data_IF_313183612940
#
_entry.id   IF_313183612940
#
_cell.length_a   1.000
_cell.length_b   1.000
_cell.length_c   1.000
_cell.angle_alpha   90.00
_cell.angle_beta   90.00
_cell.angle_gamma   90.00
#
_symmetry.space_group_name_H-M   'P 1'
#
loop_
_entity.id
_entity.type
_entity.pdbx_description
1 polymer ?
#
# COMPACT_ATOMS: atom_id res chain seq x y z
N UNK A 1 17.59 0.07 16.64
CA UNK A 1 17.54 1.01 18.00
C UNK A 1 17.69 0.09 19.41
N UNK A 2 16.53 -0.76 19.19
CA UNK A 2 16.26 -2.08 20.53
C UNK A 2 16.65 -3.43 19.81
N UNK A 3 17.19 -4.46 20.69
CA UNK A 3 17.25 -5.43 20.22
C UNK A 3 15.78 -6.16 19.73
N UNK A 4 14.75 -5.28 20.02
CA UNK A 4 13.43 -6.07 19.07
C UNK A 4 13.26 -5.37 17.72
N UNK A 5 14.30 -4.46 17.77
CA UNK A 5 13.86 -3.39 15.86
C UNK A 5 14.79 -4.54 15.10
N UNK A 6 13.88 -5.78 14.12
CA UNK A 6 15.00 -6.62 13.33
C UNK A 6 15.16 -5.79 11.76
N UNK A 7 14.39 -4.90 11.42
CA UNK A 7 14.59 -4.11 10.27
C UNK A 7 14.81 -2.56 10.86
N UNK A 8 15.70 -1.65 10.55
CA UNK A 8 15.69 -0.22 10.88
C UNK A 8 15.31 0.45 9.58
N UNK A 9 14.94 0.12 8.33
CA UNK A 9 14.14 1.06 7.55
C UNK A 9 12.59 0.69 7.35
N UNK A 10 12.12 2.16 6.73
CA UNK A 10 10.65 2.06 6.37
C UNK A 10 10.18 2.23 5.27
N UNK A 11 11.34 1.24 4.31
CA UNK A 11 10.44 1.49 2.66
C UNK A 11 9.89 0.36 2.64
N UNK A 12 8.32 0.77 2.22
CA UNK A 12 7.55 -0.10 2.44
C UNK A 12 8.06 -2.14 1.23
N UNK A 13 6.99 -2.73 1.70
CA UNK A 13 7.14 -4.13 0.84
C UNK A 13 8.05 -5.50 1.13
N UNK A 14 9.50 -4.58 2.14
CA UNK A 14 10.06 -5.39 2.45
C UNK A 14 10.06 -6.42 3.62
N UNK A 15 9.15 -6.62 4.33
CA UNK A 15 8.94 -7.15 5.69
C UNK A 15 9.17 -8.78 5.40
N UNK A 16 8.49 -8.71 3.97
CA UNK A 16 8.70 -10.54 3.73
C UNK A 16 9.25 -11.01 3.09
N UNK A 17 9.88 -10.44 2.49
CA UNK A 17 11.76 -10.66 2.14
C UNK A 17 12.86 -10.88 3.40
N UNK A 18 12.49 -10.08 4.55
CA UNK A 18 13.29 -10.45 5.31
C UNK A 18 12.43 -11.40 6.39
N UNK A 19 11.56 -11.51 6.38
CA UNK A 19 10.90 -12.28 7.20
C UNK A 19 11.18 -14.40 6.40
N UNK A 20 11.05 -14.33 5.48
CA UNK A 20 11.78 -15.01 4.14
C UNK A 20 12.87 -15.84 4.61
N UNK A 21 13.71 -14.77 4.43
CA UNK A 21 15.52 -14.88 4.99
C UNK A 21 15.76 -15.30 6.62
N UNK A 22 15.12 -14.63 7.20
CA UNK A 22 15.03 -14.61 8.58
C UNK A 22 14.47 -16.35 8.97
N UNK A 23 13.53 -17.14 8.16
CA UNK A 23 13.22 -18.21 8.68
C UNK A 23 13.91 -19.13 8.12
N UNK A 24 14.46 -18.93 6.59
CA UNK A 24 15.38 -19.41 6.28
C UNK A 24 16.18 -19.89 7.04
N UNK A 25 17.60 -18.52 7.76
CA UNK A 25 17.71 -18.67 8.79
C UNK A 25 18.29 -19.86 9.90
N UNK A 26 16.92 -19.29 10.18
CA UNK A 26 16.68 -20.29 11.53
C UNK A 26 16.46 -22.30 11.53
N UNK A 27 16.29 -21.98 10.40
CA UNK A 27 16.09 -23.50 9.88
C UNK A 27 17.00 -24.28 9.05
N UNK A 28 17.91 -23.51 8.33
CA UNK A 28 19.60 -23.91 9.08
C UNK A 28 20.46 -23.81 9.82
N UNK A 29 20.01 -23.06 11.14
CA UNK A 29 20.33 -23.36 12.00
C UNK A 29 19.99 -24.35 13.32
N UNK A 30 18.83 -24.49 12.70
CA UNK A 30 17.91 -26.22 13.52
C UNK A 30 17.37 -25.36 14.68
N UNK A 31 17.01 -23.84 14.71
CA UNK A 31 16.04 -23.14 15.63
C UNK A 31 14.68 -23.52 15.45
N UNK A 32 14.28 -23.59 16.79
CA UNK A 32 12.54 -23.72 16.48
C UNK A 32 11.88 -22.41 16.90
N UNK A 33 10.88 -21.84 16.10
CA UNK A 33 9.77 -21.19 16.25
C UNK A 33 9.39 -20.36 15.20
N UNK A 34 8.58 -19.46 14.98
CA UNK A 34 8.24 -18.99 13.64
C UNK A 34 8.65 -16.94 14.00
N UNK A 35 8.77 -17.09 12.33
CA UNK A 35 8.75 -15.95 12.26
C UNK A 35 7.72 -15.08 11.59
N UNK A 36 7.55 -13.95 12.37
CA UNK A 36 6.22 -13.18 12.56
C UNK A 36 6.44 -11.94 11.48
N UNK A 37 5.60 -11.40 10.46
CA UNK A 37 5.67 -10.65 9.87
C UNK A 37 4.64 -9.66 9.67
N UNK A 38 4.48 -8.36 9.89
CA UNK A 38 3.49 -7.59 9.76
C UNK A 38 3.56 -6.68 8.80
N UNK A 39 2.23 -6.67 7.57
CA UNK A 39 2.55 -5.98 6.53
C UNK A 39 1.13 -5.74 6.09
N UNK A 40 1.03 -4.11 5.93
CA UNK A 40 -0.10 -3.46 5.35
C UNK A 40 -0.54 -3.38 4.39
N UNK A 41 -2.08 -3.29 3.91
CA UNK A 41 -2.46 -3.99 2.99
C UNK A 41 -2.00 -2.86 1.62
N UNK A 42 -1.63 -1.70 2.03
CA UNK A 42 -0.94 -0.72 0.77
C UNK A 42 0.76 -1.15 0.64
N UNK A 43 1.16 -1.59 1.58
CA UNK A 43 2.64 -2.14 1.60
C UNK A 43 2.44 -3.23 0.69
N UNK A 44 1.62 -4.52 0.73
CA UNK A 44 1.30 -5.28 -0.42
C UNK A 44 1.03 -5.25 -2.06
N UNK A 45 0.93 -3.78 -1.90
CA UNK A 45 0.51 -3.60 -3.39
C UNK A 45 1.83 -4.33 -3.97
N UNK A 46 2.83 -3.73 -3.55
CA UNK A 46 4.27 -3.76 -4.14
C UNK A 46 4.77 -4.75 -4.16
N UNK A 47 5.69 -4.76 -5.19
CA UNK A 47 5.94 -6.14 -6.55
C UNK A 47 7.01 -6.88 -5.43
N UNK A 48 7.84 -6.26 -4.67
CA UNK A 48 8.78 -7.25 -3.62
C UNK A 48 8.15 -7.81 -2.53
N UNK A 49 6.81 -7.41 -2.32
CA UNK A 49 6.12 -7.83 -0.97
C UNK A 49 5.35 -9.52 -2.02
N UNK A 50 4.97 -9.45 -3.61
CA UNK A 50 5.03 -10.32 -4.05
C UNK A 50 5.99 -11.39 -4.57
N UNK A 51 7.02 -10.97 -5.14
CA UNK A 51 8.34 -11.59 -5.11
C UNK A 51 8.25 -12.83 -3.82
N UNK A 52 8.20 -11.89 -2.58
CA UNK A 52 8.65 -12.85 -1.51
C UNK A 52 7.73 -13.54 -1.50
N UNK A 53 6.08 -13.11 -1.50
CA UNK A 53 5.04 -14.44 -1.13
C UNK A 53 4.82 -15.09 -2.27
N UNK A 54 5.54 -15.49 -3.44
CA UNK A 54 5.30 -16.52 -4.04
C UNK A 54 6.76 -17.65 -3.59
N UNK A 55 7.82 -17.24 -3.05
CA UNK A 55 9.17 -17.55 -2.47
C UNK A 55 8.34 -18.22 -1.63
N UNK A 56 7.67 -17.74 -0.69
CA UNK A 56 7.13 -18.34 0.48
C UNK A 56 6.07 -19.51 0.21
N UNK A 57 5.19 -18.87 -0.44
CA UNK A 57 4.36 -20.12 -0.21
C UNK A 57 4.61 -21.34 -1.46
N UNK A 58 6.02 -21.70 -2.21
CA UNK A 58 6.62 -22.33 -2.39
C UNK A 58 7.24 -23.28 -1.46
N UNK A 59 7.04 -22.39 -0.47
CA UNK A 59 8.10 -23.31 0.61
C UNK A 59 6.92 -24.02 2.07
N UNK A 60 6.48 -24.83 1.44
CA UNK A 60 5.51 -25.52 2.18
C UNK A 60 5.57 -25.40 3.58
N UNK A 61 7.12 -26.02 4.29
CA UNK A 61 7.13 -26.46 5.74
C UNK A 61 7.96 -25.13 6.31
N UNK A 62 8.02 -24.08 5.72
CA UNK A 62 8.76 -22.61 6.05
C UNK A 62 7.60 -21.82 7.43
N UNK A 63 8.23 -22.09 8.55
CA UNK A 63 7.36 -21.48 9.78
C UNK A 63 7.33 -20.07 10.08
N UNK A 64 6.30 -19.13 9.08
CA UNK A 64 6.26 -18.54 9.01
C UNK A 64 4.91 -17.84 9.39
N UNK A 65 4.80 -16.60 9.74
CA UNK A 65 2.74 -15.97 9.83
C UNK A 65 3.33 -14.90 9.48
N UNK A 66 2.15 -14.77 8.45
CA UNK A 66 2.39 -13.43 7.98
C UNK A 66 0.99 -12.47 8.45
N UNK A 67 1.02 -11.40 9.36
CA UNK A 67 0.01 -10.98 9.39
C UNK A 67 -0.50 -9.29 8.55
N UNK A 68 -1.60 -9.91 8.00
CA UNK A 68 -2.07 -8.61 6.70
C UNK A 68 -2.78 -7.50 7.74
N UNK A 69 -2.29 -6.28 8.04
CA UNK A 69 -2.71 -5.40 8.43
C UNK A 69 -3.63 -4.56 7.52
N UNK A 70 -4.96 -5.03 7.45
CA UNK A 70 -5.64 -4.39 6.00
C UNK A 70 -6.67 -2.97 6.66
N UNK A 71 -6.36 -1.65 5.93
CA UNK A 71 -7.02 -0.62 6.87
C UNK A 71 -7.35 0.23 5.84
N UNK A 72 -7.69 -0.40 4.28
CA UNK A 72 -7.67 0.28 3.03
C UNK A 72 -6.93 1.25 2.81
N UNK A 73 -6.29 1.52 3.48
CA UNK A 73 -5.63 2.99 3.51
C UNK A 73 -3.80 2.68 3.02
N UNK A 74 -2.99 3.90 2.55
CA UNK A 74 -1.59 3.09 2.54
C UNK A 74 -1.61 5.56 2.84
N UNK A 75 -1.21 5.86 2.21
CA UNK A 75 -1.09 7.95 2.24
C UNK A 75 -2.51 8.23 1.54
N UNK A 76 -3.08 7.77 0.70
CA UNK A 76 -4.01 7.80 0.71
C UNK A 76 -5.21 6.37 0.29
N UNK A 77 -6.67 6.15 -0.09
CA UNK A 77 -6.80 4.46 0.11
C UNK A 77 -6.21 3.92 -1.30
N UNK A 78 -6.41 2.65 -0.40
CA UNK A 78 -5.16 1.89 -1.46
C UNK A 78 -5.99 1.02 -2.49
N UNK A 79 -5.40 1.39 -3.90
CA UNK A 79 -5.50 1.15 -5.09
C UNK A 79 -4.95 -0.09 -5.28
N UNK A 80 -5.81 -0.80 -6.75
CA UNK A 80 -5.02 -2.01 -7.58
C UNK A 80 -6.52 -3.17 -7.25
N UNK A 81 -6.04 -3.97 -8.20
CA UNK A 81 -6.87 -4.72 -8.18
C UNK A 81 -6.60 -6.41 -6.74
N UNK A 82 -5.46 -6.50 -6.04
CA UNK A 82 -5.68 -6.87 -5.10
C UNK A 82 -6.43 -5.95 -3.71
N UNK A 83 -6.54 -4.79 -3.61
CA UNK A 83 -6.75 -3.86 -2.47
C UNK A 83 -8.33 -3.98 -2.87
N UNK A 84 -9.12 -4.36 -3.80
CA UNK A 84 -10.23 -4.27 -4.14
C UNK A 84 -10.66 -5.74 -4.17
N UNK A 85 -9.95 -7.00 -4.36
CA UNK A 85 -10.19 -8.21 -3.55
C UNK A 85 -10.12 -8.57 -2.17
N UNK A 86 -9.58 -7.28 -0.89
CA UNK A 86 -9.39 -7.27 -0.08
C UNK A 86 -10.77 -6.75 0.48
N UNK A 87 -11.13 -5.63 0.34
CA UNK A 87 -12.18 -4.79 0.32
C UNK A 87 -13.36 -6.41 -0.03
N UNK A 88 -13.49 -7.02 -1.27
CA UNK A 88 -14.61 -7.46 -1.38
C UNK A 88 -15.00 -8.60 -0.47
N UNK A 89 -13.99 -9.53 0.19
CA UNK A 89 -13.30 -10.53 1.52
C UNK A 89 -13.89 -9.53 2.58
N UNK A 90 -13.72 -8.39 2.81
CA UNK A 90 -14.74 -7.79 4.13
C UNK A 90 -16.15 -7.38 4.14
N UNK A 91 -16.72 -6.72 3.13
CA UNK A 91 -18.31 -7.10 2.61
C UNK A 91 -18.91 -8.32 2.76
N UNK A 92 -17.70 -9.33 2.19
CA UNK A 92 -18.54 -10.90 2.51
C UNK A 92 -19.05 -11.30 4.10
N UNK A 93 -18.19 -10.90 5.06
CA UNK A 93 -17.86 -10.69 6.52
C UNK A 93 -19.24 -9.44 7.00
N UNK A 94 -19.49 -8.72 6.46
CA UNK A 94 -20.62 -8.08 6.69
C UNK A 94 -21.73 -8.52 6.56
N UNK A 95 -21.94 -8.88 4.98
CA UNK A 95 -22.98 -9.51 5.08
C UNK A 95 -23.06 -10.88 5.70
N UNK A 96 -22.46 -11.56 5.94
CA UNK A 96 -22.67 -12.79 6.99
C UNK A 96 -23.29 -12.32 8.45
N UNK A 97 -22.78 -11.14 9.08
CA UNK A 97 -23.10 -10.58 10.05
C UNK A 97 -24.28 -10.25 9.90
N UNK A 98 -24.90 -9.60 9.14
CA UNK A 98 -26.34 -8.80 9.10
C UNK A 98 -27.38 -10.07 8.76
N UNK A 99 -26.99 -11.27 8.39
CA UNK A 99 -28.24 -12.73 8.18
C UNK A 99 -27.62 -13.47 8.91
N UNK A 100 -26.76 -13.01 9.75
CA UNK A 100 -26.29 -13.78 11.45
C UNK A 100 -27.17 -13.43 12.90
N UNK A 101 -27.87 -11.78 12.48
CA UNK A 101 -28.52 -10.87 12.62
C UNK A 101 -30.20 -11.51 12.85
N UNK A 102 -29.83 -11.49 10.87
CA UNK A 102 -31.45 -11.60 11.53
C UNK A 102 -31.83 -12.79 11.16
N UNK A 103 -31.49 -13.76 11.45
CA UNK A 103 -31.66 -15.30 11.92
C UNK A 103 -32.01 -15.03 13.21
N UNK A 104 -31.21 -14.74 13.85
CA UNK A 104 -31.61 -14.30 15.83
C UNK A 104 -32.92 -13.46 16.04
N UNK A 105 -33.24 -12.43 15.08
CA UNK A 105 -34.10 -11.80 14.83
C UNK A 105 -35.69 -12.89 15.01
N UNK A 106 -35.76 -13.41 13.67
CA UNK A 106 -36.01 -14.19 12.97
C UNK A 106 -36.97 -14.99 13.70
N UNK A 107 -35.80 -16.05 14.66
CA UNK A 107 -36.09 -17.36 15.61
C UNK A 107 -36.41 -16.85 17.05
N UNK A 108 -36.80 -15.66 16.95
CA UNK A 108 -37.23 -15.00 18.44
C UNK A 108 -38.55 -14.68 18.24
N UNK A 109 -39.25 -14.89 17.33
CA UNK A 109 -40.56 -14.18 16.76
C UNK A 109 -41.76 -15.82 16.85
N UNK A 110 -42.21 -15.37 17.63
CA UNK A 110 -43.22 -16.54 17.60
C UNK A 110 -44.36 -16.31 16.85
N UNK A 111 -44.24 -17.69 16.08
CA UNK A 111 -45.49 -18.13 14.78
C UNK A 111 -45.25 -17.96 13.30
N UNK A 112 -44.11 -17.54 12.75
CA UNK A 112 -43.36 -17.73 11.41
C UNK A 112 -42.06 -18.71 11.24
N UNK A 113 -41.52 -19.47 12.05
CA UNK A 113 -40.49 -20.14 11.83
C UNK A 113 -40.41 -21.49 10.83
N UNK A 114 -41.43 -22.57 10.53
CA UNK A 114 -40.31 -23.87 10.51
C UNK A 114 -40.60 -23.42 8.52
N UNK A 115 -41.87 -22.42 7.81
CA UNK A 115 -41.84 -22.80 6.49
C UNK A 115 -40.64 -21.75 5.92
N UNK A 116 -40.35 -20.72 6.61
CA UNK A 116 -39.27 -19.35 6.41
C UNK A 116 -37.86 -20.57 6.43
N UNK A 117 -37.70 -21.45 7.37
CA UNK A 117 -36.64 -22.04 7.69
C UNK A 117 -36.13 -22.88 7.20
N UNK A 118 -37.10 -23.44 6.00
CA UNK A 118 -36.78 -24.58 5.20
C UNK A 118 -36.40 -24.04 3.45
N UNK A 119 -36.97 -22.59 3.03
CA UNK A 119 -36.48 -21.87 2.59
C UNK A 119 -35.34 -21.43 2.15
N UNK A 120 -34.77 -20.86 2.85
CA UNK A 120 -33.08 -20.53 3.87
C UNK A 120 -32.37 -21.58 3.98
N UNK A 121 -32.73 -23.11 3.88
CA UNK A 121 -31.82 -23.60 4.22
C UNK A 121 -31.47 -24.22 2.93
N UNK A 122 -32.67 -24.57 1.90
CA UNK A 122 -32.15 -24.59 0.40
C UNK A 122 -31.68 -23.90 -0.36
N UNK A 123 -31.68 -22.32 -0.29
CA UNK A 123 -30.77 -21.44 -0.47
C UNK A 123 -29.43 -21.32 0.07
N UNK A 124 -29.38 -21.71 1.58
CA UNK A 124 -28.18 -21.79 2.14
C UNK A 124 -26.85 -22.84 1.15
N UNK A 125 -27.46 -23.86 0.53
CA UNK A 125 -26.80 -24.70 0.27
C UNK A 125 -26.12 -24.52 -1.05
N UNK A 126 -27.04 -23.94 -2.14
CA UNK A 126 -26.69 -23.12 -3.20
C UNK A 126 -25.50 -21.77 -3.15
N UNK A 127 -25.66 -21.38 -2.31
CA UNK A 127 -24.71 -19.56 -2.08
C UNK A 127 -23.82 -20.47 -1.42
N UNK A 128 -23.72 -21.05 -0.21
CA UNK A 128 -22.27 -21.26 0.23
C UNK A 128 -21.05 -21.89 -0.96
N UNK A 129 -21.73 -22.67 -1.90
CA UNK A 129 -20.90 -23.32 -3.55
C UNK A 129 -19.96 -22.07 -4.15
N UNK A 130 -21.29 -20.96 -4.06
CA UNK A 130 -20.93 -19.82 -4.86
C UNK A 130 -20.37 -18.71 -4.37
N UNK A 131 -20.19 -18.55 -3.09
CA UNK A 131 -19.40 -17.78 -2.35
C UNK A 131 -18.28 -17.89 -1.05
N UNK A 132 -17.54 -18.91 -1.49
CA UNK A 132 -16.29 -19.26 -1.18
C UNK A 132 -15.23 -18.84 -2.35
N UNK A 133 -15.29 -17.40 -2.57
CA UNK A 133 -13.62 -17.52 -2.83
C UNK A 133 -12.57 -17.59 -1.85
N UNK A 134 -12.61 -19.17 -2.53
CA UNK A 134 -11.19 -20.33 -1.81
C UNK A 134 -9.93 -18.88 -2.45
N UNK A 135 -9.67 -18.08 -1.28
CA UNK A 135 -9.06 -17.07 -1.97
C UNK A 135 -7.71 -16.73 -2.52
N UNK A 136 -7.63 -15.51 -3.35
CA UNK A 136 -5.97 -15.76 -4.13
C UNK A 136 -5.07 -16.18 -3.37
N UNK A 137 -4.60 -16.03 -1.96
CA UNK A 137 -3.47 -16.61 -1.49
C UNK A 137 -3.71 -18.30 -0.70
N UNK A 138 -5.02 -18.30 -1.02
CA UNK A 138 -5.01 -19.91 -1.12
C UNK A 138 -4.91 -21.21 -2.48
N UNK A 139 -5.22 -19.88 -3.46
CA UNK A 139 -4.99 -20.62 -5.16
C UNK A 139 -3.26 -20.31 -4.91
N UNK A 140 -2.38 -19.02 -4.44
CA UNK A 140 -1.37 -19.31 -4.10
C UNK A 140 -0.75 -20.49 -3.58
N UNK A 141 -1.02 -21.29 -2.28
CA UNK A 141 -1.32 -22.30 -1.28
C UNK A 141 -0.27 -22.02 -0.39
N UNK A 142 -1.17 -21.32 0.34
CA UNK A 142 -1.18 -20.26 1.48
C UNK A 142 -2.25 -20.55 2.40
N UNK A 143 -1.83 -20.77 3.67
CA UNK A 143 -2.57 -21.42 4.22
C UNK A 143 -3.36 -19.93 4.81
N UNK A 144 -4.78 -19.76 4.86
CA UNK A 144 -5.56 -18.21 4.76
C UNK A 144 -6.19 -18.28 6.42
N UNK A 145 -6.24 -17.11 7.14
CA UNK A 145 -6.59 -17.48 8.22
C UNK A 145 -7.59 -16.00 8.58
N UNK A 146 -8.64 -15.51 8.33
CA UNK A 146 -9.31 -14.18 8.18
C UNK A 146 -10.83 -14.18 7.43
N UNK A 147 -11.48 -12.78 6.84
CA UNK A 147 -11.02 -11.80 7.60
C UNK A 147 -11.26 -12.11 9.58
N UNK A 148 -10.42 -11.43 10.20
CA UNK A 148 -11.03 -10.99 11.86
C UNK A 148 -10.90 -9.90 11.72
N UNK A 149 -11.40 -9.47 12.81
CA UNK A 149 -11.46 -7.74 13.69
C UNK A 149 -9.90 -7.83 14.49
N UNK A 150 -9.33 -7.21 13.92
CA UNK A 150 -8.43 -6.46 14.31
C UNK A 150 -7.66 -6.02 15.90
N UNK A 151 -9.37 -5.26 15.94
CA UNK A 151 -9.41 -4.78 17.26
C UNK A 151 -10.29 -5.69 18.27
N UNK A 152 -10.26 -6.95 18.13
CA UNK A 152 -10.53 -7.81 19.33
C UNK A 152 -9.54 -8.77 19.38
N UNK A 153 -8.94 -8.29 20.20
CA UNK A 153 -7.20 -9.05 20.58
C UNK A 153 -7.59 -10.43 21.30
N UNK A 154 -8.36 -10.63 21.69
CA UNK A 154 -9.17 -12.13 22.03
C UNK A 154 -9.40 -13.15 20.62
N UNK A 155 -10.05 -11.94 19.48
CA UNK A 155 -10.12 -12.73 18.12
C UNK A 155 -8.13 -13.00 17.39
N UNK A 156 -7.83 -11.82 17.67
CA UNK A 156 -6.36 -12.20 16.96
C UNK A 156 -5.72 -12.89 17.89
N UNK A 157 -5.64 -13.02 19.25
CA UNK A 157 -4.89 -14.43 20.08
C UNK A 157 -5.52 -15.36 19.31
N UNK A 158 -6.43 -15.50 19.52
CA UNK A 158 -6.91 -16.80 18.99
C UNK A 158 -6.43 -17.80 17.59
N UNK A 159 -6.57 -16.36 16.17
CA UNK A 159 -5.63 -16.68 15.60
C UNK A 159 -4.42 -16.43 15.48
N UNK A 160 -3.67 -16.02 16.04
CA UNK A 160 -1.95 -16.52 16.08
C UNK A 160 -1.71 -17.33 16.89
N UNK A 161 -2.66 -17.81 17.67
CA UNK A 161 -2.66 -19.74 18.01
C UNK A 161 -2.95 -20.55 17.33
N UNK A 162 -3.62 -20.26 16.41
CA UNK A 162 -3.77 -21.33 15.49
C UNK A 162 -2.90 -21.56 14.21
N UNK A 163 -2.23 -19.97 13.82
CA UNK A 163 -1.51 -20.10 12.92
C UNK A 163 0.00 -21.17 13.24
N UNK A 164 0.39 -20.69 14.50
CA UNK A 164 1.07 -21.35 15.14
C UNK A 164 1.37 -22.79 15.16
N UNK A 165 0.54 -23.28 15.26
CA UNK A 165 -0.10 -25.23 15.48
C UNK A 165 -0.20 -25.30 13.88
N UNK A 166 0.10 -24.65 12.98
CA UNK A 166 0.40 -24.87 11.61
C UNK A 166 1.90 -25.49 11.21
N UNK A 167 2.30 -26.40 10.38
CA UNK A 167 3.43 -26.73 10.38
C UNK A 167 4.18 -26.09 8.84
N UNK A 168 3.91 -24.72 8.59
CA UNK A 168 4.00 -24.30 7.02
C UNK A 168 3.66 -22.71 7.27
N UNK A 169 4.15 -21.93 6.15
CA UNK A 169 3.40 -20.35 5.88
C UNK A 169 1.70 -20.35 6.12
N UNK A 170 1.46 -19.30 7.00
CA UNK A 170 -0.02 -18.88 7.35
C UNK A 170 -0.16 -17.21 6.73
N UNK A 171 -1.10 -16.79 6.43
CA UNK A 171 -1.32 -15.56 6.43
C UNK A 171 -2.89 -15.35 7.36
N UNK A 172 -2.73 -14.32 8.35
CA UNK A 172 -3.67 -14.04 9.18
C UNK A 172 -4.18 -12.39 8.44
N UNK A 173 -5.26 -12.46 8.37
CA UNK A 173 -5.57 -11.33 7.72
C UNK A 173 -6.98 -10.42 8.70
N UNK A 174 -6.53 -9.25 9.16
CA UNK A 174 -6.57 -8.41 10.38
C UNK A 174 -7.56 -7.43 9.30
N UNK A 175 -8.75 -7.13 10.16
CA UNK A 175 -9.27 -5.56 9.36
C UNK A 175 -9.07 -4.87 10.93
N UNK A 176 -8.75 -3.76 10.32
CA UNK A 176 -8.35 -2.21 11.41
C UNK A 176 -8.62 -1.45 11.09
N UNK A 177 -8.36 -0.06 11.39
CA UNK A 177 -9.46 1.22 11.24
C UNK A 177 -8.35 1.93 11.09
N UNK A 178 -7.74 3.15 10.53
CA UNK A 178 -6.34 3.76 10.52
C UNK A 178 -7.02 4.96 11.23
N UNK A 179 -6.20 5.86 12.43
CA UNK A 179 -6.32 6.64 13.21
C UNK A 179 -7.85 6.26 14.54
N UNK A 180 -7.84 4.95 14.85
CA UNK A 180 -8.84 4.61 15.46
C UNK A 180 -8.54 5.15 16.98
N UNK A 181 -9.32 5.49 17.47
CA UNK A 181 -9.37 6.11 18.84
C UNK A 181 -8.98 7.57 19.33
N UNK A 182 -8.93 7.95 17.80
CA UNK A 182 -8.05 9.38 18.02
C UNK A 182 -9.20 10.17 16.49
N UNK A 183 -10.20 10.86 17.41
CA UNK A 183 -11.06 11.40 16.45
C UNK A 183 -10.56 12.62 15.31
N UNK A 184 -9.71 13.00 15.42
CA UNK A 184 -9.15 14.42 14.67
C UNK A 184 -8.62 13.25 13.47
N UNK A 185 -7.74 12.46 13.78
CA UNK A 185 -7.14 11.49 12.09
C UNK A 185 -8.71 10.90 11.92
N UNK A 186 -9.34 10.38 12.64
CA UNK A 186 -11.02 10.09 11.56
C UNK A 186 -11.27 11.24 10.81
N UNK A 187 -11.51 12.60 11.05
CA UNK A 187 -11.84 13.52 10.26
C UNK A 187 -11.29 14.06 8.99
N UNK A 188 -9.19 13.69 9.33
CA UNK A 188 -8.94 14.08 7.94
C UNK A 188 -9.03 13.45 7.16
N UNK A 189 -10.15 13.52 6.15
CA UNK A 189 -10.35 12.45 5.05
C UNK A 189 -9.03 12.40 3.83
N UNK A 190 -8.18 13.41 3.89
CA UNK A 190 -7.06 13.42 3.12
C UNK A 190 -5.82 12.48 3.02
N UNK A 191 -5.24 12.15 4.12
CA UNK A 191 -4.34 11.16 4.62
C UNK A 191 -4.50 10.65 5.88
N UNK A 192 -5.53 11.24 7.01
CA UNK A 192 -5.77 10.02 8.42
C UNK A 192 -4.37 10.63 9.13
N UNK A 193 -3.96 11.93 8.87
CA UNK A 193 -2.77 12.48 9.90
C UNK A 193 -1.85 11.30 9.68
N UNK A 194 -1.55 10.67 8.52
CA UNK A 194 -0.38 9.85 8.21
C UNK A 194 0.87 10.62 8.83
N UNK A 195 0.74 12.13 8.03
CA UNK A 195 1.89 12.88 8.45
C UNK A 195 1.61 13.88 9.27
N UNK A 196 2.39 14.05 10.33
CA UNK A 196 2.13 15.08 11.35
C UNK A 196 2.67 15.95 11.71
N UNK A 197 2.55 16.97 11.27
CA UNK A 197 3.43 18.35 11.54
C UNK A 197 3.36 18.86 13.00
N UNK A 198 4.12 19.96 13.42
CA UNK A 198 3.92 19.89 14.81
C UNK A 198 2.48 21.22 14.82
N UNK A 199 1.75 20.66 16.22
CA UNK A 199 0.14 20.76 15.91
C UNK A 199 -0.54 21.02 17.52
N UNK A 200 -1.14 22.19 17.61
CA UNK A 200 -1.75 21.63 18.64
C UNK A 200 -2.60 21.00 19.26
N UNK A 201 -1.89 20.40 20.56
CA UNK A 201 -3.20 19.15 20.78
C UNK A 201 -4.28 19.09 21.39
N UNK A 202 -4.64 20.34 21.21
CA UNK A 202 -6.89 20.67 21.20
C UNK A 202 -7.14 20.95 20.11
N UNK A 203 -6.82 21.64 19.57
CA UNK A 203 -7.09 22.06 17.98
C UNK A 203 -6.57 20.84 16.92
N UNK A 204 -5.71 20.48 16.55
CA UNK A 204 -4.74 19.80 16.03
C UNK A 204 -5.08 20.65 14.51
N UNK A 205 -5.05 21.82 14.84
CA UNK A 205 -4.19 23.14 14.16
C UNK A 205 -2.72 23.08 14.01
N UNK A 206 -1.86 23.50 12.71
CA UNK A 206 -0.20 23.62 12.77
C UNK A 206 -0.12 25.08 13.81
N UNK A 207 0.63 25.01 14.59
CA UNK A 207 1.61 26.01 15.65
C UNK A 207 2.53 26.79 14.63
N UNK A 208 2.59 26.88 13.69
CA UNK A 208 3.23 28.00 12.90
C UNK A 208 2.78 27.71 11.36
N UNK A 209 2.83 29.37 11.00
CA UNK A 209 1.96 29.13 9.51
C UNK A 209 2.99 28.78 9.11
N UNK A 210 3.04 28.36 7.28
CA UNK A 210 4.28 27.97 6.54
C UNK A 210 5.13 29.44 6.06
N UNK A 211 5.67 29.66 5.86
CA UNK A 211 6.84 30.76 5.64
C UNK A 211 7.00 30.99 4.38
N UNK A 212 6.19 30.56 3.01
CA UNK A 212 5.98 30.64 1.80
C UNK A 212 5.46 29.24 1.06
N UNK A 213 5.56 29.06 -0.47
CA UNK A 213 5.31 28.26 -0.63
C UNK A 213 5.86 27.33 -1.29
N UNK A 214 5.77 25.46 -0.83
CA UNK A 214 6.26 24.93 -1.23
C UNK A 214 7.25 24.63 -2.27
N UNK A 215 7.90 23.31 -2.30
CA UNK A 215 8.56 23.11 -3.89
C UNK A 215 7.13 22.27 -4.73
N UNK A 216 6.51 21.30 -3.24
CA UNK A 216 5.36 20.80 -3.83
C UNK A 216 4.23 21.40 -4.51
N UNK A 217 3.50 22.58 -3.95
CA UNK A 217 2.56 23.48 -4.34
C UNK A 217 3.31 24.30 -5.35
N UNK A 218 4.58 24.76 -5.39
CA UNK A 218 4.94 25.20 -6.85
C UNK A 218 4.68 24.17 -7.90
N UNK A 219 5.19 23.35 -7.81
CA UNK A 219 4.96 21.85 -8.84
C UNK A 219 4.08 21.44 -9.08
N UNK A 220 2.89 21.51 -7.94
CA UNK A 220 1.32 21.03 -8.27
C UNK A 220 0.88 22.34 -9.23
N UNK A 221 1.04 23.26 -8.75
CA UNK A 221 0.53 24.69 -9.62
C UNK A 221 0.93 24.92 -11.22
N UNK A 222 2.27 24.17 -11.80
CA UNK A 222 2.90 24.68 -12.91
C UNK A 222 2.54 23.37 -13.62
N UNK A 223 2.28 21.68 -12.76
CA UNK A 223 1.98 21.11 -13.75
C UNK A 223 0.35 20.91 -14.21
N UNK A 224 -0.14 21.65 -13.58
CA UNK A 224 -1.99 22.14 -14.26
C UNK A 224 -1.41 22.91 -15.55
N UNK A 225 -0.65 24.38 -14.66
CA UNK A 225 -0.68 24.80 -16.49
C UNK A 225 0.04 24.41 -17.36
N UNK A 226 0.52 23.71 -17.50
CA UNK A 226 1.57 22.70 -18.30
C UNK A 226 0.04 21.96 -18.84
N UNK A 227 -0.55 21.24 -18.21
CA UNK A 227 -1.51 20.08 -18.94
C UNK A 227 -2.83 21.35 -19.39
N UNK A 228 -2.95 22.41 -19.11
CA UNK A 228 -3.98 23.08 -20.00
C UNK A 228 -3.38 23.53 -21.33
N UNK A 229 -1.88 23.53 -21.20
CA UNK A 229 -1.43 24.31 -22.52
C UNK A 229 -0.65 22.77 -23.67
N UNK A 230 -0.75 21.61 -23.02
CA UNK A 230 -0.57 20.71 -23.55
C UNK A 230 -1.44 19.08 -23.07
N UNK A 231 -2.12 18.95 -23.92
CA UNK A 231 -2.61 17.68 -23.79
C UNK A 231 -2.45 16.11 -23.46
N UNK A 232 -0.91 16.38 -24.45
CA UNK A 232 0.02 14.63 -24.19
C UNK A 232 0.93 14.77 -23.08
N UNK A 233 0.50 16.04 -21.73
CA UNK A 233 1.15 15.62 -20.63
C UNK A 233 0.65 14.48 -19.73
N UNK A 234 0.48 13.75 -18.87
CA UNK A 234 0.27 13.05 -18.23
C UNK A 234 0.84 12.62 -17.07
N UNK A 235 0.46 12.55 -15.57
CA UNK A 235 1.16 12.19 -14.63
C UNK A 235 0.70 10.77 -13.69
N UNK A 236 1.99 10.57 -13.34
CA UNK A 236 2.01 8.95 -12.80
C UNK A 236 2.66 8.97 -10.99
N UNK A 237 1.79 8.59 -10.11
CA UNK A 237 2.92 8.75 -9.12
C UNK A 237 2.84 6.74 -8.37
N UNK A 238 3.85 7.13 -7.37
CA UNK A 238 3.48 5.74 -6.45
C UNK A 238 2.79 5.62 -5.03
N UNK A 239 1.30 6.04 -4.98
CA UNK A 239 0.42 5.90 -3.79
C UNK A 239 1.02 7.25 -3.02
N UNK A 240 1.64 8.43 -3.50
CA UNK A 240 2.24 9.82 -3.75
C UNK A 240 1.03 10.70 -4.04
N UNK A 241 0.00 10.97 -4.49
CA UNK A 241 -0.90 11.98 -5.20
C UNK A 241 -0.89 13.16 -4.19
N UNK A 242 -1.51 13.25 -3.03
CA UNK A 242 -0.77 14.44 -2.22
C UNK A 242 0.23 14.85 -2.25
N UNK A 243 1.13 14.12 -1.47
CA UNK A 243 2.37 14.46 -1.24
C UNK A 243 3.51 14.84 -2.10
N UNK A 244 3.33 14.55 -3.53
CA UNK A 244 4.00 14.74 -4.76
C UNK A 244 3.71 15.95 -5.71
N UNK A 245 2.04 16.61 -4.62
CA UNK A 245 1.28 17.87 -5.45
C UNK A 245 0.71 17.70 -6.97
N UNK A 246 0.49 16.23 -6.86
CA UNK A 246 -0.57 16.19 -8.18
C UNK A 246 -2.15 16.15 -7.52
N UNK A 247 -2.79 16.41 -6.70
CA UNK A 247 -3.89 16.67 -6.38
C UNK A 247 -4.64 17.45 -7.18
N UNK A 248 -3.95 18.44 -7.27
CA UNK A 248 -4.73 19.65 -8.49
C UNK A 248 -4.91 19.41 -9.93
N UNK A 249 -3.59 18.77 -10.43
CA UNK A 249 -3.53 18.23 -11.33
C UNK A 249 -4.80 16.89 -12.03
N UNK A 250 -4.93 15.80 -10.89
CA UNK A 250 -6.00 14.74 -10.65
C UNK A 250 -7.17 15.63 -10.68
N UNK A 251 -7.50 16.41 -10.00
CA UNK A 251 -8.97 17.32 -9.91
C UNK A 251 -9.24 18.12 -11.24
N UNK A 252 -8.20 18.62 -12.42
CA UNK A 252 -8.58 19.47 -13.24
C UNK A 252 -8.45 18.50 -14.72
N UNK A 253 -7.78 17.11 -14.82
CA UNK A 253 -7.08 16.35 -15.75
C UNK A 253 -7.67 15.22 -15.82
N UNK A 254 -8.49 14.52 -14.88
CA UNK A 254 -8.57 12.82 -14.32
C UNK A 254 -8.47 11.73 -15.07
N UNK A 255 -8.32 12.01 -16.47
CA UNK A 255 -8.70 11.46 -17.17
C UNK A 255 -6.77 11.09 -17.66
N UNK A 256 -6.04 11.64 -16.68
CA UNK A 256 -4.68 11.74 -17.33
C UNK A 256 -3.54 11.90 -15.85
N UNK A 257 -3.91 11.24 -14.95
CA UNK A 257 -3.53 10.93 -13.97
C UNK A 257 -3.38 9.53 -13.41
N UNK A 258 -2.37 8.40 -12.77
CA UNK A 258 -2.69 6.96 -12.32
C UNK A 258 -1.56 7.13 -11.53
N UNK A 259 -2.09 6.57 -10.34
CA UNK A 259 -1.62 6.72 -9.31
C UNK A 259 -1.57 4.76 -9.59
N UNK A 260 -0.12 3.86 -9.51
CA UNK A 260 0.31 3.00 -9.42
C UNK A 260 0.04 2.04 -7.86
N UNK A 261 0.04 2.57 -7.11
CA UNK A 261 -0.06 2.28 -5.33
C UNK A 261 1.67 2.27 -5.34
N UNK A 262 2.18 1.01 -4.36
CA UNK A 262 3.43 1.08 -3.80
C UNK A 262 4.24 0.41 -4.80
N UNK A 263 4.42 1.01 -6.12
CA UNK A 263 5.18 0.49 -7.17
C UNK A 263 5.81 1.19 -7.88
N UNK A 264 7.00 1.88 -7.30
CA UNK A 264 8.07 2.41 -8.00
C UNK A 264 8.57 1.98 -9.41
N UNK A 265 9.14 0.81 -9.23
CA UNK A 265 9.27 -0.12 -11.01
C UNK A 265 7.76 0.17 -11.98
N UNK A 266 6.84 -0.04 -12.01
CA UNK A 266 5.70 -0.32 -12.41
C UNK A 266 5.31 1.05 -12.95
N UNK A 267 5.27 2.43 -12.13
CA UNK A 267 5.60 3.65 -12.42
C UNK A 267 6.50 4.17 -13.27
N UNK A 268 7.63 3.51 -13.55
CA UNK A 268 8.92 3.92 -14.51
C UNK A 268 8.59 2.94 -15.87
N UNK A 269 8.27 2.00 -15.90
CA UNK A 269 7.79 0.86 -16.95
C UNK A 269 6.68 1.61 -17.65
N UNK A 270 5.81 1.71 -16.85
CA UNK A 270 4.55 2.30 -17.66
C UNK A 270 4.51 3.86 -18.05
N UNK A 271 5.46 4.69 -17.57
CA UNK A 271 5.89 5.74 -18.24
C UNK A 271 6.55 5.40 -19.53
N UNK A 272 7.49 4.52 -19.58
CA UNK A 272 7.99 3.99 -20.59
C UNK A 272 7.23 3.53 -22.13
N UNK A 273 6.35 2.84 -21.55
CA UNK A 273 5.17 2.44 -22.70
C UNK A 273 3.91 3.49 -22.66
N UNK A 274 3.41 5.02 -21.97
CA UNK A 274 3.01 5.77 -22.27
C UNK A 274 3.92 6.74 -23.07
N UNK A 275 5.15 6.98 -23.17
CA UNK A 275 6.32 7.49 -23.92
C UNK A 275 5.93 6.82 -25.22
N UNK A 276 6.15 5.48 -25.33
CA UNK A 276 5.96 4.73 -26.43
C UNK A 276 4.44 5.18 -27.21
N UNK A 277 3.92 4.97 -26.42
CA UNK A 277 2.28 5.26 -27.04
C UNK A 277 2.21 7.18 -27.58
N UNK A 278 2.86 8.22 -27.68
CA UNK A 278 3.23 9.48 -27.74
C UNK A 278 2.73 10.39 -26.68
N UNK A 279 2.61 9.72 -25.42
CA UNK A 279 2.00 10.81 -24.84
C UNK A 279 3.56 11.45 -23.76
N UNK A 280 3.45 12.40 -23.05
CA UNK A 280 4.90 12.87 -22.45
C UNK A 280 4.44 12.76 -20.79
N UNK A 281 4.84 11.59 -20.06
CA UNK A 281 4.55 11.39 -19.03
C UNK A 281 5.52 12.00 -18.01
N UNK A 282 5.37 12.43 -16.57
CA UNK A 282 5.93 13.01 -15.38
C UNK A 282 5.50 12.26 -14.47
N UNK A 283 6.43 11.65 -13.77
CA UNK A 283 6.71 10.63 -12.99
C UNK A 283 6.73 10.97 -11.52
N UNK A 284 6.03 11.71 -10.40
CA UNK A 284 6.67 12.70 -9.49
C UNK A 284 6.37 11.17 -8.24
N UNK A 285 7.52 11.22 -7.79
CA UNK A 285 7.84 10.25 -6.54
C UNK A 285 8.63 11.38 -5.35
N UNK A 286 8.90 11.19 -4.35
CA UNK A 286 9.86 11.38 -3.96
C UNK A 286 11.21 10.90 -4.20
N UNK A 287 12.56 11.34 -3.63
CA UNK A 287 13.38 10.78 -4.21
C UNK A 287 14.49 9.68 -3.76
N UNK A 288 14.32 9.17 -2.27
CA UNK A 288 14.91 8.04 -1.74
C UNK A 288 13.60 6.87 -2.65
N UNK A 289 12.39 6.95 -3.28
CA UNK A 289 11.62 6.08 -3.38
C UNK A 289 12.09 5.43 -5.13
N UNK A 290 12.75 6.77 -5.79
CA UNK A 290 13.34 6.39 -7.12
C UNK A 290 14.23 5.52 -6.89
N UNK A 291 15.07 5.00 -6.22
CA UNK A 291 16.02 3.86 -5.89
C UNK A 291 15.38 2.75 -5.93
N UNK A 292 13.87 2.74 -5.90
CA UNK A 292 13.38 1.24 -6.26
C UNK A 292 13.37 0.92 -7.68
N UNK A 293 13.45 1.71 -8.55
CA UNK A 293 13.11 2.36 -10.02
C UNK A 293 14.49 2.54 -11.08
N UNK A 294 15.34 2.13 -10.11
CA UNK A 294 16.63 2.53 -10.87
C UNK A 294 17.01 1.99 -12.08
N UNK A 295 16.58 0.33 -12.38
CA UNK A 295 16.82 -0.05 -13.08
C UNK A 295 15.99 -0.10 -14.37
N UNK A 296 14.92 0.08 -13.90
CA UNK A 296 13.93 0.61 -15.26
C UNK A 296 13.97 2.25 -15.65
N UNK A 297 14.31 2.78 -15.32
CA UNK A 297 15.01 4.28 -15.57
C UNK A 297 15.94 4.04 -16.38
N UNK A 298 16.46 3.56 -16.26
CA UNK A 298 17.84 2.89 -17.05
C UNK A 298 17.68 2.11 -18.14
N UNK A 299 17.42 0.75 -18.27
CA UNK A 299 16.85 0.09 -19.10
C UNK A 299 15.56 0.26 -19.55
N UNK A 300 13.99 0.38 -18.96
CA UNK A 300 13.14 0.64 -20.04
C UNK A 300 13.03 2.51 -20.61
N UNK A 301 13.30 3.01 -19.45
CA UNK A 301 13.37 5.02 -20.19
C UNK A 301 14.41 4.96 -20.45
N UNK A 302 15.42 5.20 -20.22
CA UNK A 302 17.14 5.85 -20.56
C UNK A 302 17.14 5.39 -21.76
N UNK A 303 17.67 3.71 -22.18
CA UNK A 303 18.04 3.22 -23.14
C UNK A 303 17.28 3.27 -24.78
N UNK A 304 15.58 3.33 -24.11
CA UNK A 304 15.22 3.68 -25.50
C UNK A 304 14.99 5.04 -25.71
N UNK A 305 15.35 5.69 -25.17
CA UNK A 305 15.19 7.68 -25.09
C UNK A 305 13.98 8.24 -24.74
N UNK A 306 13.15 7.42 -23.98
CA UNK A 306 11.91 7.86 -23.69
C UNK A 306 11.61 9.33 -23.13
N UNK A 307 10.45 10.11 -23.77
CA UNK A 307 10.56 11.48 -23.31
C UNK A 307 9.77 11.28 -22.02
N UNK A 308 10.03 11.01 -21.10
CA UNK A 308 9.95 10.39 -19.56
C UNK A 308 10.49 11.74 -18.57
N UNK A 309 9.30 12.77 -17.69
CA UNK A 309 10.12 13.52 -16.78
C UNK A 309 9.88 12.87 -15.66
N UNK A 310 10.80 12.80 -14.67
CA UNK A 310 11.10 12.36 -13.41
C UNK A 310 11.29 13.34 -12.48
N UNK A 311 10.27 13.65 -11.68
CA UNK A 311 10.13 14.64 -10.40
C UNK A 311 10.29 14.51 -9.26
N UNK A 312 11.27 14.33 -8.81
CA UNK A 312 11.99 14.30 -7.47
C UNK A 312 11.76 15.15 -6.41
N UNK A 313 10.80 14.94 -5.87
CA UNK A 313 10.24 15.88 -4.18
C UNK A 313 11.01 15.28 -3.11
N UNK A 314 11.33 16.07 -2.15
CA UNK A 314 11.86 15.59 -1.04
C UNK A 314 12.99 15.07 -1.49
N UNK A 315 14.33 15.30 -2.18
CA UNK A 315 15.71 15.22 -3.02
C UNK A 315 16.24 15.96 -1.26
N UNK A 316 17.45 15.19 -1.11
CA UNK A 316 18.51 15.74 -0.03
C UNK A 316 17.71 15.09 1.64
N UNK A 317 18.15 16.03 2.69
CA UNK A 317 17.92 15.55 3.74
C UNK A 317 16.70 16.38 3.89
N UNK A 318 15.48 14.98 4.19
CA UNK A 318 14.39 15.46 4.70
C UNK A 318 14.30 15.44 5.89
N UNK A 319 15.23 15.35 7.23
CA UNK A 319 14.88 15.73 8.38
C UNK A 319 14.67 14.47 9.10
N UNK A 320 13.31 14.79 9.86
CA UNK A 320 12.62 14.17 10.93
C UNK A 320 12.51 12.78 10.24
N UNK A 321 12.00 12.60 9.22
CA UNK A 321 11.94 11.48 8.56
C UNK A 321 12.91 10.07 8.71
N UNK A 322 14.27 10.77 8.75
CA UNK A 322 15.35 9.89 9.31
C UNK A 322 15.79 9.34 8.07
N UNK A 323 17.21 8.65 8.26
CA UNK A 323 18.12 8.29 7.22
C UNK A 323 17.64 7.04 5.93
N UNK A 324 16.41 6.23 6.34
CA UNK A 324 15.69 5.80 4.76
C UNK A 324 14.70 6.46 4.18
N UNK A 325 14.22 8.24 4.54
CA UNK A 325 13.47 8.58 3.85
C UNK A 325 14.64 10.10 3.37
N UNK A 326 15.70 10.42 3.79
CA UNK A 326 16.50 11.10 3.02
C UNK A 326 17.09 10.27 1.26
N UNK A 327 16.43 11.34 0.48
CA UNK A 327 16.64 11.60 -1.00
C UNK A 327 18.43 11.87 -1.71
N UNK A 328 18.92 11.63 -0.39
CA UNK A 328 20.22 11.58 -1.12
C UNK A 328 21.24 11.08 -1.95
N UNK A 329 20.75 10.57 -2.80
CA UNK A 329 21.48 8.99 -3.75
C UNK A 329 20.87 9.98 -5.14
N UNK A 330 20.00 9.96 -5.54
CA UNK A 330 19.40 10.59 -6.48
C UNK A 330 21.07 11.48 -7.31
N UNK A 331 21.22 12.24 -7.16
CA UNK A 331 22.44 13.04 -8.02
C UNK A 331 23.79 12.21 -8.23
N UNK A 332 23.86 11.20 -7.48
CA UNK A 332 25.24 9.82 -7.58
C UNK A 332 24.93 8.76 -8.27
N UNK A 333 23.60 8.53 -7.99
CA UNK A 333 22.94 7.30 -8.85
C UNK A 333 22.67 7.40 -10.64
N UNK A 334 22.03 8.98 -10.16
CA UNK A 334 21.27 9.24 -11.55
C UNK A 334 22.54 9.93 -12.79
N UNK A 335 23.26 10.33 -11.84
CA UNK A 335 24.50 10.86 -13.10
C UNK A 335 25.07 9.26 -13.94
N UNK A 336 25.11 8.09 -13.44
CA UNK A 336 25.66 7.50 -14.45
C UNK A 336 24.89 6.53 -15.41
N UNK A 337 23.45 7.13 -15.57
CA UNK A 337 22.59 6.82 -16.77
C UNK A 337 22.57 7.84 -18.06
N UNK A 338 23.10 7.15 -18.93
CA UNK A 338 23.08 7.44 -20.06
C UNK A 338 22.07 8.34 -20.84
N UNK A 339 22.29 9.91 -21.19
CA UNK A 339 21.23 10.33 -21.72
C UNK A 339 20.93 11.03 -20.86
N UNK A 340 20.46 10.58 -19.48
CA UNK A 340 19.79 11.48 -18.80
C UNK A 340 20.06 12.82 -18.31
N UNK A 341 19.03 13.78 -18.35
CA UNK A 341 19.43 15.13 -17.81
C UNK A 341 18.64 15.72 -16.65
N UNK A 342 19.61 16.20 -15.59
CA UNK A 342 19.49 16.42 -14.62
C UNK A 342 18.92 17.75 -14.12
N UNK A 343 18.43 18.37 -13.53
CA UNK A 343 18.38 20.04 -12.87
C UNK A 343 17.78 19.65 -11.40
N UNK A 344 18.09 20.75 -10.46
CA UNK A 344 18.07 21.01 -9.90
C UNK A 344 17.95 22.85 -9.39
N UNK A 345 16.69 22.89 -9.77
CA UNK A 345 16.04 24.20 -9.81
C UNK A 345 16.49 24.91 -8.34
N UNK A 346 17.29 26.23 -8.03
CA UNK A 346 17.45 27.00 -7.47
C UNK A 346 16.34 28.15 -7.33
N UNK A 347 15.17 28.31 -7.52
CA UNK A 347 13.71 28.64 -7.36
C UNK A 347 12.82 28.35 -8.13
N UNK A 348 11.60 28.80 -7.56
CA UNK A 348 10.28 28.59 -8.54
C UNK A 348 10.15 28.98 -9.59
N UNK A 349 11.08 30.28 -10.22
CA UNK A 349 10.96 30.42 -11.47
C UNK A 349 12.19 29.65 -12.70
N UNK A 350 12.61 28.89 -12.13
CA UNK A 350 13.38 27.64 -12.88
C UNK A 350 12.95 26.21 -12.63
N UNK A 351 11.96 26.41 -11.71
CA UNK A 351 11.27 24.88 -11.59
C UNK A 351 10.61 24.51 -13.24
#
# INVERSE_FOLDING_TARGET
>A
ESEHDVIENSHASTVLGWADGLAKARQVQGERGHVVAVIGDGALTGGMAWEALNNIAAARDRPLIIVVNDNERSYAPTIGGLANHLATLRTTDGYERALAWGKDVLQRTPVVGNTVYEALHGAKKGFKDAFAPQGLFEDLGLKYLGPIDGHDIRAVESALRRAKRFHGPVLVHCLTEKGRGYEPALRDEEDHFHTVGVMDPLTCEPLSPSSGPSWTSVFGEEIVRIGEEREDVVAITAAMLHPVGLAPFAARFPDRVWDVGIAEQHAAVSAAGLATGGLHPVVAVYATFLNRAFDQLLMDVALHRCGVTFVLDRAGVTGVDGASHNGMWDMSVLQVVPGLRIAAPRDADQL
#
